data_IF_747058904278
#
_entry.id   IF_747058904278
#
_cell.length_a   1.000
_cell.length_b   1.000
_cell.length_c   1.000
_cell.angle_alpha   90.00
_cell.angle_beta   90.00
_cell.angle_gamma   90.00
#
_symmetry.space_group_name_H-M   'P 1'
#
loop_
_entity.id
_entity.type
_entity.pdbx_description
1 polymer ?
#
# COMPACT_ATOMS: atom_id res chain seq x y z
N UNK A 1 -2.13 11.25 -17.30
CA UNK A 1 -0.58 11.95 -16.31
C UNK A 1 -1.78 11.71 -15.02
N UNK A 2 -0.68 11.26 -14.09
CA UNK A 2 -1.40 10.22 -12.84
C UNK A 2 -1.52 11.98 -11.91
N UNK A 3 -2.98 11.93 -11.09
CA UNK A 3 -2.98 12.87 -10.20
C UNK A 3 -2.02 12.80 -9.13
N UNK A 4 -1.34 13.90 -8.11
CA UNK A 4 -0.80 13.71 -7.08
C UNK A 4 -1.68 13.14 -6.25
N UNK A 5 -2.88 13.16 -5.75
CA UNK A 5 -3.87 12.59 -5.17
C UNK A 5 -3.39 11.33 -4.84
N UNK A 6 -3.48 10.79 -6.07
CA UNK A 6 -3.57 9.64 -6.47
C UNK A 6 -2.03 8.84 -6.73
N UNK A 7 -1.07 9.21 -6.03
CA UNK A 7 0.65 8.78 -5.64
C UNK A 7 0.36 8.02 -4.43
N UNK A 8 0.74 6.61 -4.48
CA UNK A 8 0.59 5.78 -2.76
C UNK A 8 2.05 6.46 -2.09
N UNK A 9 3.06 6.29 -2.96
CA UNK A 9 4.12 6.90 -2.36
C UNK A 9 4.43 8.66 -2.05
N UNK A 10 3.67 9.10 -1.57
CA UNK A 10 3.06 11.04 -1.02
C UNK A 10 4.79 11.39 -0.77
N UNK A 11 5.80 10.89 -0.17
CA UNK A 11 6.80 11.80 0.65
C UNK A 11 8.15 10.56 0.20
N UNK A 12 8.13 10.65 -1.45
CA UNK A 12 9.11 9.97 -1.80
C UNK A 12 10.26 10.57 -1.84
N UNK A 13 10.55 11.77 -1.98
CA UNK A 13 11.34 12.96 -1.71
C UNK A 13 11.63 13.21 -0.63
N UNK A 14 11.30 12.88 0.51
CA UNK A 14 11.62 13.38 1.84
C UNK A 14 11.16 14.73 2.67
N UNK A 15 10.05 15.34 1.76
CA UNK A 15 9.87 16.80 1.91
C UNK A 15 9.11 16.99 3.45
N UNK A 16 8.45 15.59 3.98
CA UNK A 16 8.14 15.36 5.12
C UNK A 16 9.06 14.84 5.82
N UNK A 17 8.91 14.66 7.22
CA UNK A 17 9.72 13.69 8.27
C UNK A 17 9.42 12.40 7.77
N UNK A 18 10.02 11.41 7.90
CA UNK A 18 10.19 10.12 7.33
C UNK A 18 9.47 9.48 9.16
N UNK A 19 9.78 9.79 9.99
CA UNK A 19 9.47 9.26 11.87
C UNK A 19 7.70 8.92 11.75
N UNK A 20 7.01 8.23 12.35
CA UNK A 20 5.71 7.68 12.99
C UNK A 20 5.15 8.95 12.99
N UNK A 21 5.22 10.07 13.50
CA UNK A 21 4.11 10.83 13.66
C UNK A 21 4.33 11.30 12.36
N UNK A 22 5.12 11.57 11.80
CA UNK A 22 4.33 12.45 10.41
C UNK A 22 3.94 10.96 9.05
N UNK A 23 4.32 10.40 9.38
CA UNK A 23 3.98 8.83 8.65
C UNK A 23 2.38 8.90 9.01
N UNK A 24 1.80 8.55 10.40
CA UNK A 24 0.38 8.77 10.64
C UNK A 24 -0.31 9.91 10.21
N UNK A 25 0.59 11.21 9.75
CA UNK A 25 -0.26 12.37 8.70
C UNK A 25 -0.88 11.79 7.58
N UNK A 26 0.18 11.03 6.52
CA UNK A 26 0.06 10.77 5.64
C UNK A 26 -0.92 9.92 5.38
N UNK A 27 -1.72 9.49 6.26
CA UNK A 27 -2.86 8.32 6.78
C UNK A 27 -1.56 6.76 6.50
N UNK A 28 -0.69 6.62 7.32
CA UNK A 28 0.09 5.53 7.23
C UNK A 28 -0.36 5.10 8.33
N UNK A 29 -0.14 3.82 8.30
CA UNK A 29 -0.98 3.29 9.57
C UNK A 29 -2.61 3.19 10.56
N UNK A 30 -3.80 3.90 9.28
CA UNK A 30 -5.00 4.31 9.17
C UNK A 30 -5.41 2.43 8.95
N UNK A 31 -6.37 2.48 9.62
CA UNK A 31 -7.14 1.02 9.55
C UNK A 31 -6.69 -0.28 9.66
N UNK A 32 -5.23 0.32 9.67
CA UNK A 32 -4.42 -1.63 9.96
C UNK A 32 -5.06 -2.26 10.59
N UNK A 33 -5.84 -2.26 11.93
CA UNK A 33 -6.22 -3.30 13.05
C UNK A 33 -7.43 -3.87 12.12
N UNK A 34 -8.34 -2.97 11.80
CA UNK A 34 -9.25 -3.38 11.62
C UNK A 34 -9.16 -4.55 9.69
N UNK A 35 -8.50 -3.89 9.09
CA UNK A 35 -7.55 -4.55 8.03
C UNK A 35 -7.35 -6.04 8.61
N UNK A 36 -6.53 -6.25 9.72
CA UNK A 36 -5.24 -7.25 10.02
C UNK A 36 -6.78 -8.36 10.34
N UNK A 37 -7.86 -7.68 11.00
CA UNK A 37 -8.69 -8.68 12.18
C UNK A 37 -10.03 -9.22 10.86
N UNK A 38 -9.90 -8.66 9.34
CA UNK A 38 -10.26 -9.47 7.92
C UNK A 38 -9.95 -10.64 7.61
N UNK A 39 -8.84 -10.82 8.18
CA UNK A 39 -7.88 -12.47 8.50
C UNK A 39 -7.58 -12.57 6.85
N UNK A 40 -6.79 -13.75 6.90
CA UNK A 40 -5.64 -13.78 5.52
C UNK A 40 -6.61 -14.08 4.34
N UNK A 41 -7.54 -14.72 4.32
CA UNK A 41 -8.18 -15.16 3.27
C UNK A 41 -8.50 -13.88 2.20
N UNK A 42 -9.11 -12.78 3.00
CA UNK A 42 -9.87 -11.57 2.73
C UNK A 42 -8.66 -10.98 2.01
N UNK A 43 -7.73 -10.36 2.53
CA UNK A 43 -6.49 -9.91 2.04
C UNK A 43 -5.73 -10.18 0.75
N UNK A 44 -5.47 -11.66 0.87
CA UNK A 44 -5.27 -12.37 -0.34
C UNK A 44 -6.06 -11.88 -1.89
N UNK A 45 -7.73 -12.43 -1.25
CA UNK A 45 -8.37 -11.92 -2.51
C UNK A 45 -8.64 -10.65 -3.06
N UNK A 46 -8.65 -9.45 -1.72
CA UNK A 46 -8.25 -8.01 -2.48
C UNK A 46 -6.91 -7.94 -3.39
N UNK A 47 -5.90 -8.27 -2.60
CA UNK A 47 -4.36 -8.73 -3.63
C UNK A 47 -4.54 -9.02 -4.65
N UNK A 48 -5.45 -10.40 -5.38
CA UNK A 48 -6.02 -10.46 -6.56
C UNK A 48 -6.60 -9.54 -6.81
N UNK A 49 -7.82 -9.12 -6.43
CA UNK A 49 -8.63 -8.26 -7.39
C UNK A 49 -7.80 -6.90 -7.45
N UNK A 50 -7.06 -6.38 -7.18
CA UNK A 50 -6.30 -5.05 -6.96
C UNK A 50 -5.97 -5.56 -8.81
N UNK A 51 -5.64 -6.75 -9.31
CA UNK A 51 -4.68 -7.25 -10.27
C UNK A 51 -3.07 -6.61 -9.99
N UNK A 52 -2.38 -5.88 -9.09
CA UNK A 52 -0.98 -5.85 -8.64
C UNK A 52 -0.34 -7.45 -9.32
N UNK A 53 0.75 -6.60 -9.60
CA UNK A 53 1.89 -7.46 -10.44
C UNK A 53 3.16 -7.53 -9.45
N UNK A 54 4.14 -8.35 -9.26
CA UNK A 54 5.37 -8.07 -8.87
C UNK A 54 6.33 -7.29 -9.68
N UNK A 55 7.05 -6.20 -8.69
CA UNK A 55 7.87 -4.71 -8.96
C UNK A 55 9.32 -5.43 -9.23
N UNK A 56 9.36 -6.29 -8.76
CA UNK A 56 11.06 -6.79 -9.28
C UNK A 56 11.24 -7.25 -10.81
N UNK A 57 10.81 -7.00 -11.23
CA UNK A 57 11.16 -6.91 -13.10
C UNK A 57 10.41 -8.44 -13.76
N UNK A 58 9.53 -9.78 -12.77
CA UNK A 58 9.70 -10.55 -13.40
C UNK A 58 7.82 -10.54 -13.41
N UNK A 59 7.22 -9.37 -12.70
CA UNK A 59 5.94 -9.36 -13.18
C UNK A 59 4.68 -10.16 -12.70
N UNK A 60 4.75 -11.71 -12.17
CA UNK A 60 4.20 -12.18 -11.76
C UNK A 60 3.50 -11.59 -10.69
N UNK A 61 1.77 -12.22 -10.71
CA UNK A 61 0.71 -11.55 -9.97
C UNK A 61 0.96 -11.79 -8.68
N UNK A 62 1.11 -10.79 -7.66
CA UNK A 62 1.46 -10.58 -6.71
C UNK A 62 0.29 -11.50 -5.57
N UNK A 63 -0.68 -11.41 -5.49
CA UNK A 63 -1.82 -12.07 -5.17
C UNK A 63 -1.95 -13.56 -5.31
N UNK A 64 -1.33 -14.45 -6.29
CA UNK A 64 -0.56 -15.94 -6.54
C UNK A 64 0.32 -16.18 -5.98
N UNK A 65 1.33 -15.34 -5.53
CA UNK A 65 2.78 -15.78 -5.02
C UNK A 65 2.53 -16.50 -3.73
#
# INVERSE_FOLDING_TARGET
MLADRDRIFTNIYGQQGWNLKEARKRGDWDGTGEIIRKGREWLVDECKGSGLRGRGGAGFPTGLK
#
